data_IF_581384461792
#
_entry.id   IF_581384461792
#
_cell.length_a   1.000
_cell.length_b   1.000
_cell.length_c   1.000
_cell.angle_alpha   90.00
_cell.angle_beta   90.00
_cell.angle_gamma   90.00
#
_symmetry.space_group_name_H-M   'P 1'
#
loop_
_entity.id
_entity.type
_entity.pdbx_description
1 polymer ?
#
# COMPACT_ATOMS: atom_id res chain seq x y z
N UNK A 1 1.53 21.52 12.24
CA UNK A 1 1.00 19.94 12.16
C UNK A 1 -0.47 19.94 12.45
N UNK A 2 -1.18 20.60 13.98
CA UNK A 2 -2.85 19.82 14.14
C UNK A 2 -3.45 21.10 13.15
N UNK A 3 -2.93 22.47 12.95
CA UNK A 3 -3.87 23.04 11.89
C UNK A 3 -4.00 22.68 10.21
N UNK A 4 -3.07 22.04 10.31
CA UNK A 4 -3.18 20.87 8.74
C UNK A 4 -3.74 19.82 9.05
N UNK A 5 -4.31 18.90 9.66
CA UNK A 5 -4.77 17.60 10.03
C UNK A 5 -6.47 19.05 9.97
N UNK A 6 -6.65 19.51 10.82
CA UNK A 6 -7.82 20.61 10.58
C UNK A 6 -8.42 20.97 9.33
N UNK A 7 -7.49 20.82 8.31
CA UNK A 7 -7.50 21.35 7.22
C UNK A 7 -8.55 20.74 6.43
N UNK A 8 -7.15 19.27 6.59
CA UNK A 8 -8.00 18.09 5.93
C UNK A 8 -9.43 17.80 6.14
N UNK A 9 -9.64 17.74 7.80
CA UNK A 9 -11.27 17.38 8.14
C UNK A 9 -11.93 18.79 7.33
N UNK A 10 -11.61 19.74 7.23
CA UNK A 10 -12.56 21.04 6.95
C UNK A 10 -12.46 20.83 5.31
N UNK A 11 -11.56 20.46 4.73
CA UNK A 11 -11.52 19.87 3.11
C UNK A 11 -12.91 18.83 2.76
N UNK A 12 -13.07 17.84 3.60
CA UNK A 12 -13.88 16.85 3.72
C UNK A 12 -13.94 15.74 3.41
N UNK A 13 -12.50 15.63 4.12
CA UNK A 13 -12.04 13.93 5.41
C UNK A 13 -12.84 14.03 6.32
N UNK A 14 -14.45 13.09 6.62
CA UNK A 14 -14.34 12.45 7.59
C UNK A 14 -13.40 12.80 8.91
N UNK A 15 -12.39 11.68 9.13
CA UNK A 15 -11.63 11.69 9.80
C UNK A 15 -9.76 11.20 9.48
N UNK A 16 -8.63 12.20 9.95
CA UNK A 16 -7.79 12.02 9.31
C UNK A 16 -6.85 11.64 10.75
N UNK A 17 -5.91 11.12 10.68
CA UNK A 17 -4.86 10.57 12.21
C UNK A 17 -3.08 10.53 11.64
N UNK A 18 -2.17 11.04 12.18
CA UNK A 18 -0.96 11.23 12.37
C UNK A 18 -0.10 10.96 13.37
N UNK A 19 0.77 10.71 12.84
CA UNK A 19 2.02 10.42 13.94
C UNK A 19 3.19 10.55 12.92
N UNK A 20 4.03 11.77 13.41
CA UNK A 20 5.59 12.21 13.26
C UNK A 20 6.42 12.04 13.87
N UNK A 21 8.02 11.46 13.66
CA UNK A 21 8.89 11.13 14.66
C UNK A 21 10.08 11.97 13.83
N UNK A 22 10.37 12.54 14.65
CA UNK A 22 12.16 13.59 14.59
C UNK A 22 12.81 13.81 15.89
N UNK A 23 13.89 13.30 15.59
CA UNK A 23 15.13 13.09 16.52
C UNK A 23 14.56 13.04 18.08
N UNK A 24 14.32 11.52 17.86
CA UNK A 24 13.64 11.01 18.95
C UNK A 24 12.21 11.99 19.84
N UNK A 25 11.80 13.03 18.99
CA UNK A 25 10.62 13.14 19.51
C UNK A 25 9.42 12.36 18.88
N UNK A 26 8.12 12.39 19.64
CA UNK A 26 7.16 11.80 18.15
C UNK A 26 5.68 12.90 18.84
N UNK A 27 5.14 13.14 17.44
CA UNK A 27 4.07 14.03 17.66
C UNK A 27 3.09 13.13 16.95
N UNK A 28 1.67 12.96 17.89
CA UNK A 28 0.57 12.23 17.39
C UNK A 28 -0.91 13.24 17.29
N UNK A 29 -1.24 13.28 16.16
CA UNK A 29 -2.68 14.17 16.18
C UNK A 29 -3.95 13.15 15.47
N UNK A 30 -5.28 13.87 15.57
CA UNK A 30 -6.22 13.15 15.17
C UNK A 30 -7.07 14.49 14.46
N UNK A 31 -8.15 14.76 13.65
CA UNK A 31 -8.96 15.43 13.54
C UNK A 31 -10.39 15.07 12.79
N UNK A 32 -11.72 15.12 13.06
CA UNK A 32 -12.63 14.86 12.61
C UNK A 32 -13.50 13.44 13.38
N UNK A 33 -14.09 12.53 12.40
CA UNK A 33 -14.75 11.66 13.21
C UNK A 33 -14.66 10.18 12.70
N UNK A 34 -14.28 9.52 13.73
CA UNK A 34 -14.37 7.80 12.92
C UNK A 34 -15.12 6.98 12.95
N UNK A 35 -16.40 7.68 13.12
CA UNK A 35 -18.01 7.41 12.38
C UNK A 35 -18.93 8.52 12.49
N UNK A 36 -19.47 9.12 11.27
CA UNK A 36 -20.14 10.22 10.84
C UNK A 36 -21.72 9.99 11.72
N UNK A 37 -22.01 8.85 11.76
CA UNK A 37 -23.45 8.42 12.08
C UNK A 37 -23.53 8.66 13.89
N UNK A 38 -22.54 8.59 14.62
CA UNK A 38 -22.36 8.52 15.65
C UNK A 38 -21.94 9.76 16.07
N UNK A 39 -20.81 11.02 15.54
CA UNK A 39 -20.02 11.13 15.96
C UNK A 39 -18.97 11.34 16.55
N UNK A 40 -18.46 9.61 16.66
CA UNK A 40 -17.01 9.86 17.48
C UNK A 40 -15.87 9.83 16.25
N UNK A 41 -14.90 10.63 17.45
CA UNK A 41 -14.06 10.94 17.21
C UNK A 41 -12.99 10.04 16.83
N UNK A 42 -11.86 10.56 15.70
CA UNK A 42 -10.55 9.30 15.34
C UNK A 42 -9.48 9.84 16.29
N UNK A 43 -9.22 8.83 16.74
CA UNK A 43 -7.66 9.20 17.75
C UNK A 43 -6.76 8.39 17.21
N UNK A 44 -5.42 8.94 17.30
CA UNK A 44 -4.04 8.81 16.75
C UNK A 44 -3.89 7.35 16.86
N UNK A 45 -4.16 6.20 17.59
CA UNK A 45 -4.12 4.96 18.14
C UNK A 45 -4.55 4.18 17.18
N UNK A 46 -5.78 4.63 16.73
CA UNK A 46 -6.79 3.65 15.90
C UNK A 46 -6.48 2.68 14.56
N UNK A 47 -6.56 1.34 14.53
CA UNK A 47 -6.23 0.93 13.73
C UNK A 47 -6.52 1.16 11.95
N UNK A 48 -6.10 0.77 10.72
CA UNK A 48 -6.39 0.79 9.68
C UNK A 48 -6.50 -0.10 8.76
N UNK A 49 -7.07 -0.54 7.65
CA UNK A 49 -6.43 -1.06 6.55
C UNK A 49 -5.35 -0.62 5.65
N UNK A 50 -4.13 -0.97 5.81
CA UNK A 50 -2.85 -0.26 5.11
C UNK A 50 -2.75 -0.32 3.79
N UNK A 51 -3.55 -0.89 3.09
CA UNK A 51 -3.93 -1.32 1.59
C UNK A 51 -1.98 -1.79 1.58
N UNK A 52 -1.68 -1.21 0.26
CA UNK A 52 -0.42 -1.58 -0.58
C UNK A 52 0.95 -0.73 0.23
N UNK A 53 0.72 -0.32 1.60
CA UNK A 53 1.95 -0.77 1.79
C UNK A 53 2.34 -2.23 2.75
N UNK A 54 1.08 -3.21 2.45
CA UNK A 54 1.50 -4.13 2.92
C UNK A 54 2.44 -4.80 2.08
N UNK A 55 2.69 -4.82 0.71
CA UNK A 55 3.89 -4.96 -0.46
C UNK A 55 4.87 -4.78 0.42
N UNK A 56 5.62 -3.79 1.19
CA UNK A 56 7.28 -3.33 1.51
C UNK A 56 6.69 -4.86 2.88
N UNK A 57 6.00 -5.08 3.44
CA UNK A 57 6.04 -6.65 4.39
C UNK A 57 6.46 -8.16 3.61
N UNK A 58 5.82 -7.93 2.22
CA UNK A 58 5.62 -8.64 1.46
C UNK A 58 7.34 -9.09 0.54
N UNK A 59 7.87 -8.18 0.01
CA UNK A 59 9.32 -7.60 0.02
C UNK A 59 10.33 -8.25 1.07
N UNK A 60 10.15 -7.78 1.97
CA UNK A 60 10.90 -7.91 3.05
C UNK A 60 11.17 -8.98 3.34
N UNK A 61 9.85 -10.22 3.17
CA UNK A 61 9.75 -11.13 3.10
C UNK A 61 10.49 -12.46 2.22
N UNK A 62 10.15 -11.66 1.10
CA UNK A 62 10.89 -12.30 0.14
C UNK A 62 12.55 -12.19 -0.23
N UNK A 63 12.66 -11.02 -0.09
CA UNK A 63 14.41 -10.64 0.56
C UNK A 63 15.38 -11.57 1.51
N UNK A 64 14.49 -11.60 2.74
CA UNK A 64 14.76 -12.50 3.68
C UNK A 64 15.08 -13.88 3.40
N UNK A 65 14.58 -14.50 2.05
CA UNK A 65 14.41 -15.76 1.62
C UNK A 65 15.64 -15.87 0.46
N UNK A 66 15.25 -14.37 -0.37
CA UNK A 66 17.21 -14.14 -0.69
C UNK A 66 18.44 -14.06 0.16
N UNK A 67 18.50 -13.67 0.85
CA UNK A 67 19.25 -13.99 2.25
C UNK A 67 19.90 -15.16 2.32
N UNK A 68 19.35 -15.81 2.37
CA UNK A 68 19.06 -17.22 2.44
C UNK A 68 19.71 -18.39 1.84
N UNK A 69 19.66 -17.79 0.41
CA UNK A 69 20.46 -18.16 -0.64
C UNK A 69 18.52 -19.32 -1.63
N UNK A 70 17.63 -19.36 -1.15
CA UNK A 70 16.10 -19.61 -1.33
C UNK A 70 15.69 -19.16 -2.61
N UNK A 71 15.41 -17.87 -2.51
CA UNK A 71 15.53 -17.11 -3.92
C UNK A 71 16.52 -16.19 -4.57
N UNK A 72 16.55 -16.49 -6.07
CA UNK A 72 17.57 -15.67 -6.65
C UNK A 72 16.56 -14.47 -7.36
N UNK A 73 16.65 -13.38 -7.14
CA UNK A 73 16.30 -12.21 -7.56
C UNK A 73 15.93 -12.43 -9.11
N UNK A 74 17.03 -12.78 -9.87
CA UNK A 74 17.16 -13.06 -11.39
C UNK A 74 16.72 -14.26 -11.57
N UNK A 75 16.24 -15.24 -11.10
CA UNK A 75 15.62 -16.08 -11.86
C UNK A 75 14.21 -15.93 -12.12
N UNK A 76 14.08 -16.81 -12.66
CA UNK A 76 13.09 -17.63 -13.80
C UNK A 76 11.55 -17.50 -13.01
N UNK A 77 10.23 -16.49 -12.44
CA UNK A 77 9.41 -17.16 -11.66
C UNK A 77 9.35 -18.14 -11.90
N UNK A 78 9.29 -19.16 -13.21
CA UNK A 78 8.34 -20.40 -13.77
C UNK A 78 9.76 -21.48 -13.08
N UNK A 79 10.38 -21.21 -12.77
CA UNK A 79 11.77 -22.04 -11.89
C UNK A 79 10.97 -22.24 -10.51
N UNK A 80 10.14 -21.78 -10.14
CA UNK A 80 9.41 -21.76 -8.87
C UNK A 80 8.03 -21.78 -8.87
N UNK A 81 7.56 -21.50 -9.80
CA UNK A 81 6.00 -21.75 -9.68
C UNK A 81 5.60 -22.29 -11.21
N UNK A 82 5.92 -23.17 -12.01
CA UNK A 82 5.69 -23.42 -12.76
C UNK A 82 4.25 -23.88 -14.02
N UNK A 83 3.87 -24.36 -12.25
CA UNK A 83 1.64 -24.14 -12.56
C UNK A 83 0.88 -22.98 -12.60
N UNK A 84 1.64 -21.83 -12.31
CA UNK A 84 0.79 -20.68 -11.87
C UNK A 84 1.37 -19.53 -13.09
N UNK A 85 2.88 -20.09 -13.27
CA UNK A 85 3.30 -18.83 -14.88
C UNK A 85 3.71 -19.75 -16.03
N UNK A 86 3.08 -20.66 -16.18
CA UNK A 86 3.75 -21.79 -17.50
C UNK A 86 4.46 -21.09 -18.58
N UNK A 87 5.28 -21.63 -19.61
CA UNK A 87 5.97 -21.51 -20.49
C UNK A 87 6.46 -19.81 -20.97
N UNK A 88 6.78 -19.51 -21.64
CA UNK A 88 7.71 -18.90 -22.15
C UNK A 88 7.45 -16.88 -21.25
N UNK A 89 5.93 -17.19 -20.65
CA UNK A 89 5.98 -16.18 -19.71
C UNK A 89 6.86 -16.52 -18.53
N UNK A 90 6.49 -17.46 -17.50
CA UNK A 90 7.48 -18.70 -16.75
C UNK A 90 8.81 -17.62 -16.71
N UNK A 91 10.18 -18.26 -18.17
CA UNK A 91 11.03 -18.43 -18.21
C UNK A 91 11.33 -16.81 -18.21
N UNK A 92 10.54 -15.94 -18.84
CA UNK A 92 10.85 -14.70 -18.90
C UNK A 92 10.89 -13.45 -17.79
N UNK A 93 9.86 -13.99 -16.78
CA UNK A 93 9.87 -12.90 -15.41
C UNK A 93 10.72 -13.19 -14.85
N UNK A 94 11.21 -12.61 -13.96
CA UNK A 94 12.00 -12.53 -13.24
C UNK A 94 11.25 -12.35 -11.79
N UNK A 95 11.59 -12.44 -10.57
CA UNK A 95 10.96 -12.46 -9.33
C UNK A 95 11.58 -11.16 -8.57
N UNK A 96 13.05 -10.43 -8.97
CA UNK A 96 12.77 -8.71 -9.32
C UNK A 96 11.74 -8.29 -10.13
N UNK A 97 11.76 -8.70 -11.35
CA UNK A 97 10.14 -8.17 -11.78
C UNK A 97 8.83 -7.75 -11.63
N UNK A 98 8.85 -9.05 -10.92
CA UNK A 98 7.48 -8.48 -9.41
C UNK A 98 7.73 -7.94 -8.67
N UNK A 99 8.64 -7.92 -7.88
CA UNK A 99 8.92 -6.99 -7.11
C UNK A 99 9.01 -5.37 -7.21
N UNK A 100 9.73 -5.10 -8.74
CA UNK A 100 9.52 -3.59 -9.06
C UNK A 100 7.99 -3.38 -10.18
N UNK A 101 7.10 -4.40 -9.98
CA UNK A 101 6.35 -3.86 -11.50
C UNK A 101 6.84 -3.79 -12.66
N UNK A 102 7.98 -4.53 -13.33
CA UNK A 102 8.19 -4.25 -14.37
C UNK A 102 8.29 -5.54 -15.45
N UNK A 103 7.21 -6.71 -14.47
CA UNK A 103 6.87 -7.92 -15.27
C UNK A 103 6.04 -7.84 -16.20
N UNK A 104 5.04 -7.00 -16.86
CA UNK A 104 4.71 -6.81 -17.93
C UNK A 104 3.22 -7.38 -17.71
N UNK A 105 2.89 -8.03 -16.70
CA UNK A 105 1.75 -8.47 -15.82
C UNK A 105 0.47 -7.75 -15.51
N UNK A 106 -0.77 -7.51 -16.14
CA UNK A 106 -1.67 -6.50 -15.82
C UNK A 106 -2.30 -6.88 -14.06
N UNK A 107 -2.80 -5.49 -13.20
CA UNK A 107 -3.32 -5.74 -12.62
C UNK A 107 -4.85 -6.50 -12.63
N UNK A 108 -4.97 -7.34 -11.63
CA UNK A 108 -6.39 -8.15 -11.74
C UNK A 108 -7.42 -7.46 -11.37
N UNK A 109 -7.35 -6.41 -10.58
CA UNK A 109 -8.76 -5.35 -9.87
C UNK A 109 -9.99 -5.68 -10.84
N UNK A 110 -9.59 -4.58 -11.69
CA UNK A 110 -10.26 -4.57 -13.00
C UNK A 110 -11.49 -5.97 -13.62
N UNK A 111 -10.70 -6.95 -13.49
CA UNK A 111 -11.31 -8.28 -13.96
C UNK A 111 -12.01 -8.86 -12.80
N UNK A 112 -11.53 -8.43 -11.32
CA UNK A 112 -12.28 -9.12 -10.37
C UNK A 112 -13.37 -8.62 -10.17
N UNK A 113 -13.45 -7.27 -10.13
CA UNK A 113 -14.33 -5.91 -9.98
C UNK A 113 -14.73 -5.16 -11.44
N UNK A 114 -15.48 -5.83 -12.71
CA UNK A 114 -15.79 -5.48 -13.87
C UNK A 114 -16.40 -4.07 -13.94
N UNK A 115 -17.42 -4.35 -13.23
CA UNK A 115 -18.21 -3.33 -13.16
C UNK A 115 -17.91 -1.70 -12.51
N UNK A 116 -16.72 -1.72 -12.04
CA UNK A 116 -15.65 -0.45 -11.85
C UNK A 116 -15.48 0.26 -13.28
N UNK A 117 -15.40 -0.93 -13.99
CA UNK A 117 -15.26 -0.25 -15.18
C UNK A 117 -16.02 0.67 -16.29
N UNK A 118 -17.47 0.36 -15.97
CA UNK A 118 -18.62 0.82 -16.41
C UNK A 118 -18.96 2.11 -15.15
N UNK A 119 -18.19 1.98 -13.96
CA UNK A 119 -18.60 3.10 -13.45
C UNK A 119 -19.92 2.76 -12.19
N UNK A 120 -20.23 1.48 -11.82
CA UNK A 120 -20.85 1.21 -11.06
C UNK A 120 -20.63 0.14 -9.85
N UNK A 121 -20.57 0.27 -8.53
CA UNK A 121 -20.40 -0.59 -7.45
C UNK A 121 -20.95 -1.88 -7.39
N UNK A 122 -21.61 -2.44 -8.20
CA UNK A 122 -22.28 -3.40 -7.97
C UNK A 122 -21.07 -4.52 -7.70
N UNK A 123 -20.47 -4.38 -8.62
CA UNK A 123 -19.48 -6.29 -8.12
C UNK A 123 -18.49 -5.55 -7.05
N UNK A 124 -18.55 -4.86 -6.52
CA UNK A 124 -18.12 -4.54 -5.15
C UNK A 124 -18.55 -4.98 -4.17
N UNK A 125 -19.99 -4.82 -4.51
CA UNK A 125 -21.05 -4.83 -2.94
C UNK A 125 -21.29 -6.26 -3.25
N UNK A 126 -21.55 -7.21 -4.70
CA UNK A 126 -21.79 -8.47 -4.67
C UNK A 126 -20.75 -9.47 -4.13
N UNK A 127 -19.52 -8.61 -4.12
CA UNK A 127 -18.47 -9.72 -3.70
C UNK A 127 -17.75 -9.16 -2.83
N UNK A 128 -18.35 -8.49 -1.80
CA UNK A 128 -18.11 -7.89 -0.65
C UNK A 128 -17.36 -8.85 0.75
N UNK A 129 -18.05 -10.03 0.81
CA UNK A 129 -18.09 -11.24 1.46
C UNK A 129 -17.41 -12.09 0.91
N UNK A 130 -16.79 -12.60 -0.45
CA UNK A 130 -16.71 -13.49 -1.07
C UNK A 130 -15.48 -13.67 -0.62
N UNK A 131 -14.49 -14.93 -0.78
CA UNK A 131 -13.79 -15.67 -0.01
C UNK A 131 -12.90 -15.90 -1.80
N UNK A 132 -11.78 -15.10 -2.02
CA UNK A 132 -10.87 -15.08 -3.30
C UNK A 132 -10.04 -16.39 -2.33
N UNK A 133 -9.82 -17.14 -3.79
CA UNK A 133 -8.05 -17.66 -3.49
C UNK A 133 -7.22 -16.93 -4.70
N UNK A 134 -6.19 -16.99 -4.09
CA UNK A 134 -4.89 -16.08 -4.54
C UNK A 134 -4.79 -16.53 -5.92
N UNK A 135 -4.71 -18.21 -6.53
CA UNK A 135 -4.50 -18.38 -8.07
C UNK A 135 -5.48 -17.96 -8.83
N UNK A 136 -7.00 -17.95 -8.33
CA UNK A 136 -8.51 -17.12 -9.19
C UNK A 136 -7.74 -15.82 -9.46
N UNK A 137 -7.10 -15.26 -8.68
CA UNK A 137 -6.97 -13.57 -9.27
C UNK A 137 -5.81 -13.43 -9.70
N UNK A 138 -4.63 -14.34 -9.58
CA UNK A 138 -3.43 -14.45 -10.10
C UNK A 138 -3.61 -14.47 -11.94
N UNK A 139 -4.41 -15.74 -12.12
CA UNK A 139 -5.37 -16.26 -13.47
C UNK A 139 -6.21 -15.00 -14.60
N UNK A 140 -6.93 -14.04 -13.71
CA UNK A 140 -7.30 -12.96 -14.03
C UNK A 140 -6.40 -12.11 -14.56
N UNK A 141 -5.53 -12.02 -14.04
CA UNK A 141 -4.34 -11.12 -13.95
C UNK A 141 -3.28 -11.75 -15.50
N UNK A 142 -2.95 -12.97 -15.38
CA UNK A 142 -2.22 -13.63 -15.90
C UNK A 142 -3.01 -13.83 -17.48
N UNK A 143 -4.69 -13.85 -17.77
CA UNK A 143 -5.34 -14.27 -18.93
C UNK A 143 -5.60 -12.57 -19.65
N UNK A 144 -5.38 -11.31 -18.83
CA UNK A 144 -5.15 -10.54 -19.32
C UNK A 144 -4.20 -9.67 -20.30
N UNK A 145 -4.33 -8.96 -21.03
CA UNK A 145 -3.80 -8.59 -22.20
C UNK A 145 -2.40 -7.97 -21.15
N UNK A 146 -0.90 -8.07 -21.33
CA UNK A 146 0.10 -7.46 -21.47
C UNK A 146 0.27 -6.23 -21.08
N UNK A 147 0.59 -5.60 -20.14
CA UNK A 147 0.77 -3.91 -19.67
C UNK A 147 2.52 -3.30 -20.41
N UNK A 148 2.96 -4.39 -20.84
CA UNK A 148 4.36 -4.56 -21.90
C UNK A 148 5.24 -5.90 -21.41
N UNK A 149 6.30 -5.03 -21.87
CA UNK A 149 7.31 -6.60 -22.36
C UNK A 149 8.23 -6.77 -20.95
N UNK A 150 8.25 -7.88 -20.43
CA UNK A 150 8.97 -8.14 -19.12
C UNK A 150 10.32 -7.09 -19.10
N UNK A 151 10.71 -6.91 -18.06
CA UNK A 151 11.95 -6.04 -18.07
C UNK A 151 12.05 -4.94 -18.69
N UNK A 152 10.65 -4.02 -19.37
CA UNK A 152 11.15 -3.01 -19.92
C UNK A 152 11.32 -1.78 -19.02
N UNK A 153 12.23 -0.42 -19.68
CA UNK A 153 12.55 0.41 -18.96
C UNK A 153 11.50 1.13 -17.97
N UNK A 154 10.11 1.10 -18.07
CA UNK A 154 8.74 1.51 -17.88
C UNK A 154 8.09 0.29 -17.38
N UNK A 155 8.22 0.44 -15.55
CA UNK A 155 7.04 -0.49 -15.01
C UNK A 155 5.53 -0.02 -15.26
N UNK A 156 4.80 -0.75 -14.75
CA UNK A 156 3.26 -0.97 -14.61
C UNK A 156 2.95 -1.25 -13.33
N UNK A 157 2.33 -0.40 -12.50
CA UNK A 157 1.94 -0.97 -10.64
C UNK A 157 0.76 -2.43 -11.38
N UNK A 158 0.83 -3.18 -10.40
CA UNK A 158 0.12 -4.58 -10.63
C UNK A 158 0.62 -5.56 -9.05
N UNK A 159 -0.96 -5.58 -8.83
CA UNK A 159 -1.51 -6.64 -7.77
C UNK A 159 -1.13 -7.43 -7.59
N UNK A 160 -1.40 -8.31 -8.97
CA UNK A 160 -1.15 -9.76 -9.37
C UNK A 160 0.66 -9.93 -9.48
N UNK A 161 1.35 -8.84 -9.20
CA UNK A 161 2.88 -9.22 -8.91
C UNK A 161 2.85 -9.91 -7.41
N UNK A 162 2.38 -9.31 -6.77
CA UNK A 162 2.55 -9.38 -5.09
C UNK A 162 1.78 -10.46 -4.57
N UNK A 163 0.63 -10.75 -5.23
CA UNK A 163 -0.19 -12.21 -4.87
C UNK A 163 1.04 -13.56 -5.24
N UNK A 164 1.61 -13.00 -6.87
CA UNK A 164 2.59 -14.18 -7.39
C UNK A 164 3.79 -14.41 -6.13
N UNK A 165 4.05 -13.30 -5.77
CA UNK A 165 5.65 -13.51 -4.58
C UNK A 165 4.87 -14.04 -3.20
N UNK A 166 3.52 -13.78 -2.85
CA UNK A 166 2.93 -14.69 -1.87
C UNK A 166 2.97 -16.28 -1.87
N UNK A 167 2.35 -16.32 -3.23
CA UNK A 167 2.43 -17.82 -3.66
C UNK A 167 4.11 -18.20 -3.84
N UNK A 168 5.22 -17.77 -4.60
CA UNK A 168 6.55 -17.87 -4.13
C UNK A 168 7.07 -17.90 -2.66
N UNK A 169 6.61 -16.89 -1.27
CA UNK A 169 6.88 -17.74 -0.34
C UNK A 169 6.17 -18.69 0.23
N UNK A 170 5.40 -19.49 -0.10
CA UNK A 170 4.71 -20.38 0.27
C UNK A 170 5.39 -21.49 -0.28
N UNK A 171 5.55 -21.29 -1.43
CA UNK A 171 6.27 -22.82 -2.21
C UNK A 171 7.87 -22.82 -1.49
N UNK A 172 8.82 -21.60 -1.49
CA UNK A 172 9.99 -22.04 -0.89
C UNK A 172 9.73 -22.31 0.77
N UNK A 173 8.50 -21.92 1.27
CA UNK A 173 8.75 -21.76 3.09
C UNK A 173 8.14 -22.88 3.69
N UNK A 174 7.10 -23.32 3.09
CA UNK A 174 6.22 -24.40 3.08
C UNK A 174 5.03 -23.61 4.27
N UNK A 175 4.98 -22.53 3.97
CA UNK A 175 4.53 -21.85 5.22
C UNK A 175 3.23 -20.95 4.54
N UNK A 176 2.12 -21.25 4.97
CA UNK A 176 1.15 -19.81 4.51
C UNK A 176 2.07 -18.16 4.34
N UNK A 177 2.05 -17.69 2.71
CA UNK A 177 2.56 -16.34 3.15
C UNK A 177 2.71 -15.55 4.15
N UNK A 178 1.21 -15.40 4.49
CA UNK A 178 0.82 -14.56 5.57
C UNK A 178 1.07 -14.53 7.16
N UNK A 179 0.95 -16.22 7.74
CA UNK A 179 1.81 -16.91 8.94
C UNK A 179 3.28 -16.41 8.51
N UNK A 180 4.26 -16.33 7.23
CA UNK A 180 5.47 -16.19 7.66
C UNK A 180 6.12 -14.84 7.62
N UNK A 181 5.28 -13.63 7.01
CA UNK A 181 5.09 -12.53 7.15
C UNK A 181 4.97 -12.06 8.52
N UNK A 182 4.52 -12.58 9.19
CA UNK A 182 3.49 -12.31 10.22
C UNK A 182 4.51 -12.47 11.49
N UNK A 183 5.28 -13.84 11.49
CA UNK A 183 6.75 -14.17 12.28
C UNK A 183 7.44 -13.90 12.47
N UNK A 184 8.11 -13.59 10.55
CA UNK A 184 9.61 -12.73 10.20
C UNK A 184 9.53 -11.14 9.97
N UNK A 185 8.69 -11.12 9.51
CA UNK A 185 8.54 -9.46 9.41
C UNK A 185 7.88 -8.74 10.82
N UNK A 186 6.80 -8.88 10.44
CA UNK A 186 5.64 -8.36 11.85
C UNK A 186 6.01 -8.69 13.76
N UNK A 187 6.23 -9.66 13.76
CA UNK A 187 6.84 -9.91 15.11
C UNK A 187 8.31 -9.71 14.84
N UNK A 188 9.13 -9.76 14.15
CA UNK A 188 10.39 -9.57 14.14
C UNK A 188 10.77 -7.77 14.54
N UNK A 189 9.97 -6.76 13.65
CA UNK A 189 9.84 -5.39 13.83
C UNK A 189 9.38 -5.02 15.23
N UNK A 190 8.45 -6.04 15.72
CA UNK A 190 7.64 -5.90 17.08
C UNK A 190 6.87 -4.99 17.40
N UNK A 191 6.46 -5.07 15.99
CA UNK A 191 4.54 -4.51 15.70
C UNK A 191 3.54 -5.70 16.78
N UNK A 192 2.84 -4.45 17.74
CA UNK A 192 2.08 -4.66 18.21
C UNK A 192 -0.04 -4.99 17.73
N UNK A 193 -0.06 -4.07 16.61
CA UNK A 193 -1.23 -3.75 16.05
C UNK A 193 -1.55 -3.70 15.29
N UNK A 194 -0.53 -4.60 14.44
CA UNK A 194 -0.38 -5.08 12.98
C UNK A 194 -0.48 -6.67 12.19
N UNK A 195 -1.22 -7.15 11.80
CA UNK A 195 -1.44 -7.93 11.18
C UNK A 195 -2.48 -8.23 10.07
N UNK A 196 -2.80 -9.35 9.52
CA UNK A 196 -3.38 -10.15 8.38
C UNK A 196 -4.81 -10.10 9.15
N UNK A 197 -5.87 -9.23 8.79
CA UNK A 197 -6.92 -9.81 9.06
C UNK A 197 -7.45 -11.54 9.04
N UNK A 198 -8.16 -11.98 10.55
CA UNK A 198 -8.84 -13.34 10.33
C UNK A 198 -10.38 -13.28 10.25
N UNK A 199 -11.00 -12.03 9.94
CA UNK A 199 -12.07 -11.94 9.38
C UNK A 199 -12.63 -10.31 8.18
N UNK A 200 -14.08 -10.27 8.46
CA UNK A 200 -14.26 -9.12 7.60
C UNK A 200 -14.19 -7.62 8.37
N UNK A 201 -14.05 -8.16 9.82
CA UNK A 201 -13.66 -6.95 10.61
C UNK A 201 -12.70 -6.59 11.31
N UNK A 202 -11.90 -5.25 11.30
CA UNK A 202 -11.24 -4.99 12.33
C UNK A 202 -11.10 -5.09 13.89
N UNK A 203 -10.17 -5.79 14.09
CA UNK A 203 -10.23 -5.72 16.15
C UNK A 203 -10.27 -4.80 16.35
N UNK A 204 -9.96 -4.43 17.21
CA UNK A 204 -9.87 -3.33 18.29
C UNK A 204 -10.18 -2.12 17.80
N UNK A 205 -9.48 -0.72 18.27
CA UNK A 205 -10.05 0.55 17.83
C UNK A 205 -9.75 0.95 16.35
N UNK A 206 -11.07 1.08 15.64
CA UNK A 206 -10.35 2.22 14.41
C UNK A 206 -11.46 2.62 13.80
N UNK A 207 -11.35 3.02 12.87
CA UNK A 207 -12.22 4.06 11.93
C UNK A 207 -13.00 3.58 11.14
N UNK A 208 -14.35 4.04 10.90
CA UNK A 208 -15.24 3.78 9.80
C UNK A 208 -14.72 4.15 8.44
N UNK A 209 -15.03 3.18 7.53
CA UNK A 209 -14.05 3.87 6.31
C UNK A 209 -14.89 3.86 5.03
N UNK A 210 -14.80 5.00 4.73
CA UNK A 210 -16.12 5.56 3.73
C UNK A 210 -15.42 5.59 2.04
N UNK A 211 -16.06 5.16 1.04
CA UNK A 211 -16.07 5.11 -0.26
C UNK A 211 -16.75 5.89 -0.76
N UNK A 212 -16.24 7.03 -1.88
CA UNK A 212 -16.87 7.90 -2.66
C UNK A 212 -16.70 7.36 -4.10
N UNK A 213 -16.28 6.46 -4.61
CA UNK A 213 -16.10 5.56 -5.99
C UNK A 213 -15.85 6.73 -6.82
N UNK A 214 -15.51 7.87 -6.83
CA UNK A 214 -15.23 9.11 -7.74
C UNK A 214 -16.76 9.80 -8.11
N UNK A 215 -16.86 9.59 -6.92
CA UNK A 215 -18.55 10.49 -6.74
C UNK A 215 -19.84 9.65 -7.47
N UNK A 216 -19.62 7.97 -7.78
CA UNK A 216 -20.51 7.70 -7.83
C UNK A 216 -21.55 7.09 -6.44
N UNK A 217 -21.01 7.23 -5.34
CA UNK A 217 -21.58 7.21 -3.66
C UNK A 217 -21.78 8.38 -2.89
N UNK A 218 -22.71 9.40 -3.17
CA UNK A 218 -23.19 10.38 -2.46
C UNK A 218 -24.23 10.35 -1.69
N UNK A 219 -24.26 10.18 -0.42
CA UNK A 219 -23.20 10.58 0.46
C UNK A 219 -21.91 9.16 0.41
N UNK A 220 -20.51 8.73 0.63
CA UNK A 220 -20.03 8.10 0.68
C UNK A 220 -20.41 6.85 1.73
N UNK A 221 -20.08 5.55 0.79
CA UNK A 221 -20.32 5.11 1.31
C UNK A 221 -19.60 4.21 2.41
N UNK A 222 -19.81 2.91 3.49
CA UNK A 222 -19.26 2.67 4.78
C UNK A 222 -18.86 1.25 3.78
N UNK A 223 -17.69 1.32 3.80
CA UNK A 223 -16.79 -0.32 3.28
C UNK A 223 -15.75 -0.72 4.42
N UNK A 224 -16.10 -0.06 5.60
CA UNK A 224 -15.33 -1.05 6.94
C UNK A 224 -15.12 -2.20 6.78
N UNK A 225 -16.56 -3.16 6.99
CA UNK A 225 -16.82 -4.40 6.70
C UNK A 225 -16.92 -5.36 5.50
N UNK A 226 -15.32 -6.27 4.76
CA UNK A 226 -15.59 -6.63 3.81
C UNK A 226 -14.98 -7.92 4.13
N UNK A 227 -14.27 -8.51 3.06
CA UNK A 227 -13.15 -9.38 2.98
C UNK A 227 -12.59 -9.30 2.56
N UNK A 228 -10.97 -9.54 3.33
CA UNK A 228 -9.87 -8.79 2.41
C UNK A 228 -8.88 -9.80 1.77
N UNK A 229 -9.57 -11.25 1.80
CA UNK A 229 -8.66 -12.41 0.45
C UNK A 229 -8.48 -11.97 -0.79
N UNK A 230 -9.44 -10.97 -1.45
CA UNK A 230 -9.11 -9.90 -2.81
C UNK A 230 -7.95 -9.73 -3.10
N UNK A 231 -7.09 -8.99 -1.92
CA UNK A 231 -5.86 -7.86 -1.80
C UNK A 231 -4.39 -8.92 -1.15
N UNK A 232 -4.95 -10.32 -0.44
CA UNK A 232 -4.12 -11.09 -0.22
C UNK A 232 -2.86 -10.25 0.40
N UNK A 233 -1.20 -10.92 0.19
CA UNK A 233 -0.25 -10.48 0.18
C UNK A 233 0.18 -9.30 -0.67
N UNK A 234 -1.03 -8.07 -1.44
CA UNK A 234 -0.35 -7.26 -2.00
C UNK A 234 -1.09 -6.05 -0.90
N UNK A 235 -2.23 -6.07 -0.65
CA UNK A 235 -2.98 -5.08 0.70
C UNK A 235 -3.64 -5.21 1.44
N UNK A 236 -3.92 -6.50 2.24
CA UNK A 236 -4.75 -6.85 3.19
C UNK A 236 -4.43 -6.67 4.92
N UNK A 237 -3.14 -5.93 5.09
CA UNK A 237 -2.50 -5.98 6.31
C UNK A 237 -3.20 -4.74 6.76
N UNK A 238 -3.48 -4.80 8.39
CA UNK A 238 -4.34 -3.54 9.65
C UNK A 238 -2.69 -3.12 9.81
N UNK A 239 -3.08 -2.17 10.47
CA UNK A 239 -1.54 -1.84 11.35
C UNK A 239 -1.96 -0.06 12.01
N UNK A 240 -1.19 0.62 12.54
CA UNK A 240 -1.30 1.81 13.57
C UNK A 240 -0.09 2.02 12.67
N UNK A 241 -0.49 3.74 12.88
CA UNK A 241 0.55 4.79 12.44
C UNK A 241 2.05 4.69 13.04
N UNK A 242 1.85 4.45 14.36
CA UNK A 242 3.11 3.98 15.25
C UNK A 242 3.77 2.69 14.91
N UNK A 243 3.19 1.69 14.57
CA UNK A 243 3.42 0.16 14.41
C UNK A 243 4.02 0.31 12.87
N UNK A 244 3.65 1.49 11.93
CA UNK A 244 4.08 1.40 10.24
C UNK A 244 5.31 2.45 10.45
N UNK A 245 5.63 3.88 11.15
CA UNK A 245 6.82 4.48 11.56
C UNK A 245 8.10 3.56 11.85
N UNK A 246 7.54 2.55 13.12
CA UNK A 246 8.44 1.25 14.08
C UNK A 246 8.90 0.74 12.33
N UNK A 247 8.14 0.07 11.44
CA UNK A 247 8.56 -0.82 10.85
C UNK A 247 9.82 0.07 9.56
N UNK A 248 9.22 1.06 9.55
CA UNK A 248 9.85 1.52 7.97
C UNK A 248 11.33 2.22 8.41
N UNK A 249 11.15 2.52 9.88
CA UNK A 249 12.54 3.04 10.68
C UNK A 249 13.47 1.77 10.86
N UNK A 250 13.14 0.54 11.00
CA UNK A 250 13.90 -0.66 11.42
C UNK A 250 14.14 -0.99 10.05
N UNK A 251 13.43 -1.03 9.33
CA UNK A 251 13.52 -1.90 7.54
C UNK A 251 15.05 -0.89 7.37
N UNK A 252 14.95 0.01 6.87
CA UNK A 252 16.02 1.32 6.64
C UNK A 252 17.13 1.00 7.83
N UNK A 253 17.25 1.14 8.55
CA UNK A 253 18.32 0.78 9.55
C UNK A 253 18.75 -0.75 9.60
N UNK A 254 18.23 -1.47 8.59
CA UNK A 254 18.76 -2.46 8.37
C UNK A 254 18.61 -3.68 9.00
N UNK A 255 17.57 -3.74 10.41
CA UNK A 255 17.21 -4.59 11.28
C UNK A 255 16.07 -5.48 10.88
N UNK A 256 15.42 -5.50 9.29
CA UNK A 256 14.21 -5.97 9.19
C UNK A 256 14.86 -7.25 8.07
N UNK A 257 15.95 -6.80 7.28
CA UNK A 257 16.58 -7.11 5.78
C UNK A 257 18.06 -7.03 6.02
N UNK A 258 19.00 -7.11 5.72
CA UNK A 258 20.26 -6.74 5.83
C UNK A 258 20.30 -5.51 4.92
N UNK A 259 21.50 -5.25 5.14
CA UNK A 259 22.12 -3.64 4.43
C UNK A 259 22.01 -4.13 2.81
N UNK A 260 22.79 -5.10 2.27
CA UNK A 260 22.93 -5.42 0.77
C UNK A 260 21.58 -5.64 0.49
N UNK A 261 20.54 -6.39 1.00
CA UNK A 261 19.32 -6.87 -0.05
C UNK A 261 18.50 -4.99 0.29
N UNK A 262 18.71 -4.30 1.44
CA UNK A 262 17.84 -3.03 1.53
C UNK A 262 18.42 -2.39 0.50
N UNK A 263 19.74 -2.39 0.25
CA UNK A 263 20.47 -1.36 -0.82
C UNK A 263 19.73 -1.99 -2.46
N UNK A 264 19.28 -3.26 -2.45
CA UNK A 264 18.66 -3.77 -3.84
C UNK A 264 17.02 -2.99 -3.34
N UNK A 265 16.34 -3.39 -2.33
CA UNK A 265 14.73 -2.93 -2.71
C UNK A 265 14.90 -1.48 -2.72
N UNK A 266 16.02 -0.49 -2.32
CA UNK A 266 16.29 0.84 -2.97
C UNK A 266 17.09 1.29 -4.27
N UNK A 267 16.84 0.26 -5.37
CA UNK A 267 17.27 0.46 -6.33
C UNK A 267 15.79 0.64 -7.55
N UNK A 268 15.90 1.86 -7.60
CA UNK A 268 14.42 2.46 -8.14
C UNK A 268 14.19 2.57 -10.08
N UNK A 269 13.05 1.83 -10.13
CA UNK A 269 12.83 2.42 -11.87
C UNK A 269 11.71 3.12 -12.11
N UNK A 270 11.12 3.41 -12.88
CA UNK A 270 9.70 4.52 -13.34
C UNK A 270 9.05 3.26 -13.09
N UNK A 271 7.66 3.32 -12.74
CA UNK A 271 6.48 2.57 -12.57
C UNK A 271 5.14 3.60 -13.00
N UNK A 272 4.59 3.40 -13.95
CA UNK A 272 3.33 3.71 -14.02
C UNK A 272 2.36 3.35 -13.18
N UNK A 273 1.73 4.28 -12.11
CA UNK A 273 1.00 3.64 -10.75
C UNK A 273 -0.27 3.99 -11.01
N UNK A 274 -1.26 3.41 -10.42
CA UNK A 274 -2.65 3.30 -10.27
C UNK A 274 -3.85 4.46 -11.08
N UNK A 275 -2.84 5.69 -10.67
CA UNK A 275 -3.85 7.23 -10.65
C UNK A 275 -3.47 7.60 -12.15
N UNK A 276 -2.24 6.61 -12.90
CA UNK A 276 -1.86 7.16 -14.25
C UNK A 276 0.00 7.97 -13.47
N UNK A 277 0.10 8.41 -12.23
CA UNK A 277 1.59 9.02 -12.20
C UNK A 277 2.51 8.13 -12.62
N UNK A 278 3.69 8.68 -12.80
CA UNK A 278 5.09 8.06 -12.42
C UNK A 278 5.63 7.81 -11.12
N UNK A 279 5.98 6.89 -10.61
CA UNK A 279 6.73 6.70 -9.09
C UNK A 279 7.94 5.94 -9.61
N UNK A 280 9.37 6.47 -8.71
CA UNK A 280 10.06 5.82 -8.59
C UNK A 280 9.66 4.52 -7.51
N UNK A 281 9.68 3.61 -8.08
CA UNK A 281 9.74 2.37 -7.13
C UNK A 281 10.71 1.14 -7.18
N UNK A 282 11.05 0.85 -6.53
CA UNK A 282 12.42 -0.47 -6.23
C UNK A 282 11.29 -1.42 -5.51
N UNK A 283 11.88 -2.47 -4.68
CA UNK A 283 11.39 -3.88 -4.60
C UNK A 283 10.59 -3.45 -3.04
N UNK A 284 9.62 -3.18 -3.82
CA UNK A 284 8.16 -3.07 -2.95
C UNK A 284 8.42 -1.51 -1.48
N UNK A 285 9.50 -0.69 -2.58
CA UNK A 285 9.31 0.71 -2.01
C UNK A 285 9.34 1.92 -2.96
N UNK A 286 8.62 3.05 -2.39
CA UNK A 286 8.41 4.11 -2.97
C UNK A 286 9.94 5.23 -2.84
N UNK A 287 10.21 5.65 -3.77
CA UNK A 287 10.91 6.79 -3.16
C UNK A 287 10.65 7.87 -3.87
N UNK A 288 10.81 8.87 -2.62
CA UNK A 288 9.95 10.08 -3.11
C UNK A 288 11.03 11.35 -2.56
N UNK A 289 11.09 12.30 -3.63
CA UNK A 289 12.50 13.51 -3.57
C UNK A 289 11.93 14.65 -3.23
N UNK A 290 11.85 14.79 -2.03
CA UNK A 290 11.43 16.42 -2.14
C UNK A 290 12.58 17.67 -1.60
N UNK A 291 12.16 18.55 -2.20
CA UNK A 291 12.99 19.43 -2.63
C UNK A 291 13.40 20.37 -0.97
N UNK A 292 14.64 20.63 -0.29
CA UNK A 292 15.30 20.95 0.94
C UNK A 292 15.16 20.38 1.58
N UNK A 293 14.24 18.92 2.09
CA UNK A 293 13.72 18.14 2.75
C UNK A 293 14.42 16.87 2.71
N UNK A 294 14.70 16.20 1.69
CA UNK A 294 16.04 15.31 1.40
C UNK A 294 14.39 14.33 0.56
N UNK A 295 15.34 12.62 0.85
CA UNK A 295 15.03 11.66 0.37
C UNK A 295 14.04 11.08 1.11
N UNK A 296 12.84 10.40 1.04
CA UNK A 296 12.25 9.62 1.64
C UNK A 296 12.14 8.52 1.27
N UNK A 297 12.06 7.13 1.64
CA UNK A 297 11.35 5.72 1.07
C UNK A 297 10.32 5.16 2.41
N UNK A 298 9.12 4.23 1.55
CA UNK A 298 8.34 4.48 2.38
C UNK A 298 7.10 3.42 1.15
N UNK A 299 5.84 3.59 1.64
CA UNK A 299 4.65 3.05 0.66
C UNK A 299 3.91 3.58 0.69
N UNK A 300 2.62 4.31 0.20
CA UNK A 300 1.18 4.28 0.35
C UNK A 300 0.35 3.12 0.26
N UNK A 301 -0.64 3.31 0.30
CA UNK A 301 -1.87 2.22 0.40
C UNK A 301 -3.51 2.96 0.30
N UNK A 302 -4.02 2.06 -0.42
CA UNK A 302 -5.27 2.72 -0.13
C UNK A 302 -6.51 1.05 -0.58
N UNK A 303 -7.18 0.95 0.06
CA UNK A 303 -8.15 -0.10 -0.20
C UNK A 303 -9.69 0.48 -0.25
N UNK A 304 -11.28 -0.36 -0.37
CA UNK A 304 -11.73 0.72 -0.10
C UNK A 304 -12.05 1.68 1.25
N UNK A 305 -12.08 2.77 0.75
CA UNK A 305 -12.83 3.84 1.92
C UNK A 305 -11.35 4.05 2.80
N UNK A 306 -10.23 3.56 2.58
CA UNK A 306 -9.06 3.69 3.68
C UNK A 306 -8.13 3.92 2.42
N UNK A 307 -7.26 5.06 3.09
CA UNK A 307 -5.78 5.61 2.63
C UNK A 307 -4.77 5.68 3.87
N UNK A 308 -3.36 5.61 3.36
CA UNK A 308 -2.28 5.68 4.19
C UNK A 308 -1.15 5.76 3.81
N UNK A 309 -0.31 6.47 4.14
CA UNK A 309 0.74 6.79 3.68
C UNK A 309 1.97 6.58 4.88
N UNK A 310 2.76 6.15 4.48
CA UNK A 310 4.45 6.07 5.74
C UNK A 310 5.34 6.41 4.77
N UNK A 311 6.18 7.04 5.63
CA UNK A 311 7.72 7.60 4.37
C UNK A 311 8.33 7.75 5.93
N UNK A 312 9.68 7.76 5.67
CA UNK A 312 10.69 7.29 6.62
C UNK A 312 11.96 8.32 5.54
N UNK A 313 12.47 9.28 6.35
CA UNK A 313 13.97 9.87 5.68
C UNK A 313 14.90 8.82 5.55
N UNK A 314 16.00 9.14 4.56
CA UNK A 314 16.84 8.28 4.03
C UNK A 314 17.80 8.15 5.07
N UNK A 315 17.84 9.44 6.34
CA UNK A 315 18.58 8.83 7.12
C UNK A 315 18.30 8.52 8.83
N UNK A 316 16.46 8.00 8.20
CA UNK A 316 16.01 7.78 9.28
C UNK A 316 15.54 8.58 10.54
N UNK A 317 15.98 9.79 10.26
CA UNK A 317 15.67 10.86 11.53
C UNK A 317 14.39 11.98 11.41
N UNK A 318 13.77 11.46 10.25
CA UNK A 318 12.18 11.85 10.17
C UNK A 318 11.37 10.67 9.44
N UNK A 319 10.24 10.77 10.43
CA UNK A 319 8.82 9.93 9.50
C UNK A 319 8.07 10.54 9.84
N UNK A 320 6.87 9.96 9.10
CA UNK A 320 5.58 10.39 8.92
C UNK A 320 4.75 9.00 8.53
N UNK A 321 3.42 8.91 9.10
CA UNK A 321 2.46 8.02 8.64
C UNK A 321 0.74 8.54 9.12
N UNK A 322 0.38 8.83 8.05
CA UNK A 322 -0.88 9.14 7.55
C UNK A 322 -2.33 8.69 7.49
N UNK A 323 -3.38 8.59 7.87
CA UNK A 323 -4.12 7.77 7.93
C UNK A 323 -5.68 8.21 7.41
N UNK A 324 -6.06 8.52 5.89
CA UNK A 324 -7.50 8.90 5.85
C UNK A 324 -8.75 8.46 6.35
N UNK A 325 -10.06 8.27 6.45
CA UNK A 325 -10.84 7.33 6.17
C UNK A 325 -12.31 7.83 5.28
N UNK A 326 -11.46 8.13 4.23
CA UNK A 326 -12.30 8.23 3.00
C UNK A 326 -11.91 8.03 1.76
N UNK A 327 -11.90 7.58 0.68
CA UNK A 327 -10.69 7.38 -0.47
C UNK A 327 -11.98 7.43 -2.08
N UNK A 328 -11.10 7.73 -3.04
CA UNK A 328 -11.80 8.10 -4.26
C UNK A 328 -12.88 9.52 -4.35
N UNK A 329 -12.94 10.74 -3.73
CA UNK A 329 -13.65 11.43 -3.78
C UNK A 329 -13.62 12.29 -4.86
N UNK A 330 -12.67 12.45 -5.58
CA UNK A 330 -12.15 13.57 -7.14
C UNK A 330 -13.21 12.75 -8.10
N UNK A 331 -14.02 13.67 -8.84
CA UNK A 331 -15.24 12.88 -9.64
C UNK A 331 -14.33 13.16 -10.89
N UNK A 332 -14.94 12.35 -11.94
CA UNK A 332 -14.01 12.49 -13.08
C UNK A 332 -14.56 14.02 -13.72
N UNK A 333 -14.22 14.85 -14.97
CA UNK A 333 -14.31 15.60 -15.47
C UNK A 333 -14.88 14.56 -17.01
N UNK A 334 -15.39 15.37 -18.30
CA UNK A 334 -16.12 14.86 -19.45
C UNK A 334 -15.01 13.98 -20.14
N UNK A 335 -13.88 14.10 -19.42
CA UNK A 335 -12.53 13.94 -20.01
C UNK A 335 -12.36 11.76 -19.67
N UNK A 336 -12.79 11.76 -18.45
CA UNK A 336 -12.97 11.06 -17.66
C UNK A 336 -11.92 11.11 -16.71
N UNK A 337 -11.23 12.70 -16.55
CA UNK A 337 -9.60 12.59 -15.90
C UNK A 337 -10.65 13.32 -14.27
N UNK A 338 -9.69 12.93 -13.24
CA UNK A 338 -9.98 13.19 -11.57
C UNK A 338 -10.09 14.66 -12.04
N UNK A 339 -11.01 15.70 -11.23
CA UNK A 339 -10.73 16.73 -11.18
C UNK A 339 -10.45 17.38 -9.66
N UNK A 340 -9.54 18.51 -9.37
CA UNK A 340 -9.37 18.48 -8.18
C UNK A 340 -10.19 19.34 -7.25
N UNK A 341 -9.92 18.71 -6.15
CA UNK A 341 -10.90 18.57 -4.80
C UNK A 341 -9.97 18.99 -3.26
N UNK A 342 -10.26 20.57 -2.82
CA UNK A 342 -9.89 21.06 -1.96
C UNK A 342 -9.05 19.85 -1.10
N UNK A 343 -9.51 18.72 -0.61
CA UNK A 343 -8.73 17.39 0.20
C UNK A 343 -7.16 17.06 -0.28
N UNK A 344 -6.92 17.20 -1.91
CA UNK A 344 -5.88 17.30 -1.85
C UNK A 344 -4.96 17.92 -2.09
N UNK A 345 -5.19 19.48 -1.98
CA UNK A 345 -4.53 20.47 -1.08
C UNK A 345 -4.05 20.57 -0.13
N UNK A 346 -5.00 20.24 0.97
CA UNK A 346 -4.97 20.16 2.27
C UNK A 346 -4.36 19.03 2.77
N UNK A 347 -4.35 17.72 1.97
CA UNK A 347 -3.55 16.55 2.37
C UNK A 347 -1.92 17.22 1.69
N UNK A 348 -1.83 17.46 0.80
CA UNK A 348 -0.07 17.98 0.14
C UNK A 348 0.01 18.80 1.00
N UNK A 349 -0.61 19.82 1.84
CA UNK A 349 -0.02 20.29 3.08
C UNK A 349 0.41 19.63 4.32
N UNK A 350 -0.36 18.73 4.65
CA UNK A 350 0.04 18.31 5.75
C UNK A 350 1.29 17.37 5.49
N UNK A 351 0.95 16.37 4.22
CA UNK A 351 2.16 15.96 3.92
C UNK A 351 3.74 16.57 3.97
N UNK A 352 3.81 17.76 3.52
CA UNK A 352 4.57 19.07 3.02
C UNK A 352 5.06 19.01 4.89
N UNK A 353 4.60 19.59 5.53
CA UNK A 353 4.13 19.60 6.75
C UNK A 353 5.13 18.88 7.71
N UNK A 354 4.89 16.96 7.54
CA UNK A 354 4.79 16.28 8.27
C UNK A 354 6.39 15.62 7.89
N UNK A 355 6.60 16.22 6.25
CA UNK A 355 7.97 15.49 5.76
C UNK A 355 9.36 16.55 6.06
N UNK A 356 9.00 18.15 6.13
CA UNK A 356 9.90 19.18 5.97
C UNK A 356 9.54 19.94 7.23
N UNK A 357 8.88 19.72 8.23
CA UNK A 357 9.04 20.18 9.85
C UNK A 357 8.31 22.19 9.53
N UNK A 358 7.77 22.91 10.17
CA UNK A 358 7.19 23.85 10.61
C UNK A 358 7.85 25.10 9.47
N UNK A 359 9.24 24.92 9.31
CA UNK A 359 10.01 25.77 9.02
C UNK A 359 10.46 25.56 7.78
N UNK A 360 9.88 24.84 6.83
CA UNK A 360 10.29 24.81 5.63
C UNK A 360 9.44 24.44 4.37
N UNK A 361 7.93 24.61 4.94
CA UNK A 361 6.89 23.63 3.78
C UNK A 361 6.71 24.71 3.24
N UNK A 362 7.38 26.31 3.74
CA UNK A 362 6.24 27.82 3.22
C UNK A 362 7.49 28.38 2.16
N UNK A 363 7.84 27.65 1.11
CA UNK A 363 8.74 28.46 0.30
C UNK A 363 8.17 27.82 -1.25
N UNK A 364 7.52 29.00 -1.64
CA UNK A 364 7.10 28.68 -3.44
C UNK A 364 8.17 28.25 -4.13
#
# INVERSE_FOLDING_TARGET
>A
MKSALDGVHRAGIPGVYAEVREGGRTWRGASGVADVTTGRPVTPDMRQRVGSITKTFTAAAVMQQVEQGRIRLDAPIGDYLPQLVPGERGRKITVRMLLNNTSGIPDYIRYAFPSLQSGSPESLDDNRFRQFRPAELIELGLNAPPTGEPGGPTGVYSNTNYLLLGQLLEHVTATPAEEYITRNVIKRAGLRHTGFPTGTRIQGPHSRMYEALWGLLDPPRDYSVYNMSWTGTGAALVSTTDDLNRFYGKLLDGKIVNRSSLKEMQRTVPVIALDGSTIQYGLGLHKVDIPHCGTFWGHDGTVWGAGTISLTRADGKRQMSVAVNLQRWNTPDSSGKPQHHPIDDALKTLYGQSMCGDGQAARP
#
